data_IF_739633453605
#
_entry.id   IF_739633453605
#
_cell.length_a   1.000
_cell.length_b   1.000
_cell.length_c   1.000
_cell.angle_alpha   90.00
_cell.angle_beta   90.00
_cell.angle_gamma   90.00
#
_symmetry.space_group_name_H-M   'P 1'
#
loop_
_entity.id
_entity.type
_entity.pdbx_description
1 polymer ?
#
# COMPACT_ATOMS: atom_id res chain seq x y z
N UNK A 1 -8.43 9.20 0.90
CA UNK A 1 -7.61 8.59 1.33
C UNK A 1 -6.85 9.98 1.80
N UNK A 2 -6.83 10.55 2.97
CA UNK A 2 -7.13 11.13 4.17
C UNK A 2 -6.20 10.77 4.78
N UNK A 3 -4.87 11.10 5.59
CA UNK A 3 -3.94 10.53 6.33
C UNK A 3 -4.57 10.62 7.98
N UNK A 4 -4.63 9.55 8.77
CA UNK A 4 -5.28 10.02 10.25
C UNK A 4 -4.40 11.04 11.28
N UNK A 5 -3.34 11.47 10.94
CA UNK A 5 -3.17 12.91 11.50
C UNK A 5 -4.51 13.88 10.73
N UNK A 6 -4.52 14.07 9.71
CA UNK A 6 -5.79 15.20 8.95
C UNK A 6 -7.57 15.06 9.52
N UNK A 7 -7.50 13.82 9.48
CA UNK A 7 -8.88 13.14 10.07
C UNK A 7 -9.09 13.82 11.89
N UNK A 8 -7.77 14.18 12.49
CA UNK A 8 -8.15 13.93 14.04
C UNK A 8 -8.46 15.68 14.16
N UNK A 9 -8.05 16.22 13.08
CA UNK A 9 -8.45 17.52 13.13
C UNK A 9 -7.23 18.51 14.05
N UNK A 10 -5.96 17.54 14.68
CA UNK A 10 -5.45 18.32 15.83
C UNK A 10 -4.26 18.55 14.89
N UNK A 11 -3.97 19.20 13.77
CA UNK A 11 -3.14 19.04 13.05
C UNK A 11 -2.85 20.73 13.19
N UNK A 12 -4.02 21.30 13.62
CA UNK A 12 -3.44 23.00 13.95
C UNK A 12 -2.73 23.44 15.51
N UNK A 13 -1.57 22.44 15.38
CA UNK A 13 -0.61 23.23 16.54
C UNK A 13 0.34 24.13 16.40
N UNK A 14 1.07 24.39 17.26
CA UNK A 14 2.75 25.18 16.82
C UNK A 14 3.39 24.44 16.11
N UNK A 15 3.39 23.08 16.34
CA UNK A 15 4.82 21.96 15.66
C UNK A 15 4.12 21.77 14.07
N UNK A 16 3.29 22.27 13.60
CA UNK A 16 3.12 21.90 12.10
C UNK A 16 3.92 21.98 11.34
N UNK A 17 4.70 21.12 10.44
CA UNK A 17 5.65 21.43 9.52
C UNK A 17 5.11 21.12 8.28
N UNK A 18 4.30 22.22 7.43
CA UNK A 18 3.68 22.14 6.25
C UNK A 18 4.30 20.91 5.39
N UNK A 19 5.50 21.21 5.00
CA UNK A 19 6.17 20.55 4.09
C UNK A 19 6.59 19.29 4.56
N UNK A 20 7.11 19.20 5.76
CA UNK A 20 7.01 17.49 6.18
C UNK A 20 6.01 16.51 6.67
N UNK A 21 4.65 17.69 6.91
CA UNK A 21 3.66 16.60 7.10
C UNK A 21 2.49 16.48 6.12
N UNK A 22 2.58 17.29 5.05
CA UNK A 22 1.95 17.02 4.04
C UNK A 22 2.52 16.13 3.05
N UNK A 23 3.77 16.06 3.25
CA UNK A 23 5.00 14.98 2.24
C UNK A 23 4.55 13.26 3.14
N UNK A 24 4.15 13.51 4.26
CA UNK A 24 3.90 12.17 4.98
C UNK A 24 2.89 11.94 4.84
N UNK A 25 1.91 12.49 4.98
CA UNK A 25 0.31 12.59 4.44
C UNK A 25 0.41 11.88 2.79
N UNK A 26 1.07 12.53 1.98
CA UNK A 26 1.17 11.73 0.45
C UNK A 26 1.31 10.52 0.46
N UNK A 27 2.48 10.24 1.28
CA UNK A 27 3.26 8.72 1.61
C UNK A 27 1.96 8.09 1.90
N UNK A 28 1.34 7.89 3.09
CA UNK A 28 -0.42 7.43 3.41
C UNK A 28 -1.15 6.94 2.09
N UNK A 29 -1.38 8.13 1.25
CA UNK A 29 -2.55 8.23 0.32
C UNK A 29 -1.99 6.98 -0.65
N UNK A 30 -0.59 7.41 -1.08
CA UNK A 30 0.47 6.65 -2.17
C UNK A 30 0.19 5.50 -1.57
N UNK A 31 0.21 4.95 -0.63
CA UNK A 31 0.23 3.81 -0.12
C UNK A 31 -1.08 2.95 -0.01
N UNK A 32 -2.12 2.96 0.17
CA UNK A 32 -3.68 3.14 0.02
C UNK A 32 -3.59 2.70 -1.61
N UNK A 33 -2.91 3.45 -3.08
CA UNK A 33 -2.85 3.52 -4.19
C UNK A 33 -2.45 2.04 -4.08
N UNK A 34 -0.98 1.89 -4.29
CA UNK A 34 -0.11 0.86 -4.12
C UNK A 34 -0.80 -0.53 -3.54
N UNK A 35 -1.67 -0.39 -2.62
CA UNK A 35 -2.55 -1.87 -2.04
C UNK A 35 -3.88 -1.93 -3.58
N UNK A 36 -4.57 -0.79 -3.81
CA UNK A 36 -5.13 -0.56 -5.07
C UNK A 36 -4.61 -1.70 -6.59
N UNK A 37 -3.83 -0.86 -6.53
CA UNK A 37 -2.24 -1.69 -7.82
C UNK A 37 -2.48 -3.19 -7.60
N UNK A 38 -1.59 -3.63 -6.54
CA UNK A 38 -1.33 -4.53 -5.90
C UNK A 38 -2.65 -5.71 -6.12
N UNK A 39 -3.68 -5.02 -5.53
CA UNK A 39 -5.18 -6.27 -6.18
C UNK A 39 -5.51 -6.46 -7.42
N UNK A 40 -4.98 -5.69 -7.90
CA UNK A 40 -5.80 -5.77 -9.47
C UNK A 40 -4.58 -6.47 -10.65
N UNK A 41 -3.32 -6.90 -10.11
CA UNK A 41 -2.34 -7.31 -10.41
C UNK A 41 -2.69 -8.84 -11.01
N UNK A 42 -2.46 -9.11 -11.92
CA UNK A 42 -2.28 -10.67 -12.28
C UNK A 42 -1.45 -11.77 -11.59
N UNK A 43 -0.62 -11.50 -11.97
CA UNK A 43 0.60 -12.20 -11.57
C UNK A 43 1.03 -12.67 -9.73
N UNK A 44 -0.22 -11.96 -9.14
CA UNK A 44 0.10 -12.35 -7.39
C UNK A 44 -1.25 -13.13 -7.15
N UNK A 45 -2.60 -13.11 -8.66
CA UNK A 45 -3.66 -13.34 -8.13
C UNK A 45 -3.64 -15.23 -8.99
N UNK A 46 -3.09 -15.12 -10.04
CA UNK A 46 -3.44 -16.32 -10.81
C UNK A 46 -2.53 -16.20 -12.28
N UNK A 47 -2.78 -16.93 -12.95
CA UNK A 47 -2.21 -16.94 -14.67
C UNK A 47 -3.23 -15.93 -15.47
N UNK A 48 -4.56 -15.80 -14.72
CA UNK A 48 -5.26 -15.21 -15.89
C UNK A 48 -6.18 -14.39 -15.04
N UNK A 49 -6.79 -13.40 -16.23
CA UNK A 49 -7.50 -12.51 -16.16
C UNK A 49 -8.64 -12.59 -14.49
N UNK A 50 -9.70 -14.03 -14.88
CA UNK A 50 -10.92 -14.21 -14.25
C UNK A 50 -9.92 -14.62 -12.94
N UNK A 51 -8.53 -14.93 -12.24
CA UNK A 51 -8.61 -15.03 -11.16
C UNK A 51 -8.47 -14.00 -10.07
N UNK A 52 -8.59 -12.55 -11.20
CA UNK A 52 -8.58 -11.12 -10.43
C UNK A 52 -9.98 -10.88 -9.57
N UNK A 53 -9.83 -10.43 -7.88
CA UNK A 53 -10.95 -9.85 -7.63
C UNK A 53 -11.62 -9.11 -7.93
N UNK A 54 -13.06 -8.46 -8.11
CA UNK A 54 -13.77 -7.26 -8.42
C UNK A 54 -12.79 -6.44 -8.03
N UNK A 55 -12.48 -5.05 -8.49
CA UNK A 55 -12.17 -3.71 -8.43
C UNK A 55 -12.47 -3.58 -7.33
N UNK A 56 -12.34 -2.83 -6.04
CA UNK A 56 -12.57 -1.98 -4.70
C UNK A 56 -12.01 -1.17 -4.15
N UNK A 57 -12.22 0.29 -3.75
CA UNK A 57 -11.39 0.90 -3.33
C UNK A 57 -10.87 0.39 -1.78
N UNK A 58 -10.21 1.92 -1.25
CA UNK A 58 -9.84 1.22 0.01
C UNK A 58 -10.86 1.54 1.09
N UNK A 59 -10.96 0.86 1.70
CA UNK A 59 -12.06 0.43 2.98
C UNK A 59 -13.19 0.48 2.34
N UNK A 60 -13.72 -0.19 0.62
CA UNK A 60 -15.03 -0.30 0.45
C UNK A 60 -15.59 -1.81 1.06
N UNK A 61 -16.63 -1.81 1.47
CA UNK A 61 -17.58 -2.60 2.37
C UNK A 61 -17.40 -1.82 3.98
N UNK A 62 -16.21 -1.41 4.03
CA UNK A 62 -16.00 -0.57 5.93
C UNK A 62 -16.73 0.77 6.01
N UNK A 63 -16.63 1.46 4.49
CA UNK A 63 -17.76 2.87 4.86
C UNK A 63 -18.91 2.74 3.88
N UNK A 64 -19.28 3.61 3.68
CA UNK A 64 -20.49 4.16 2.81
C UNK A 64 -19.69 4.77 1.70
N UNK A 65 -20.43 4.57 0.38
CA UNK A 65 -19.60 4.70 -0.69
C UNK A 65 -19.07 5.93 -0.93
N UNK A 66 -19.82 7.08 -0.25
CA UNK A 66 -19.65 8.94 0.07
C UNK A 66 -19.43 8.86 1.10
N UNK A 67 -17.81 8.41 1.63
CA UNK A 67 -17.89 8.51 3.23
C UNK A 67 -17.53 9.85 3.69
N UNK A 68 -17.75 10.56 4.75
CA UNK A 68 -17.79 11.60 4.99
C UNK A 68 -16.78 11.50 6.11
N UNK A 69 -15.76 12.91 6.63
CA UNK A 69 -14.48 12.99 7.26
C UNK A 69 -15.09 12.15 8.44
N UNK A 70 -15.61 12.72 9.42
CA UNK A 70 -15.99 11.75 10.13
C UNK A 70 -16.40 10.21 10.72
N UNK A 71 -17.03 9.81 9.51
CA UNK A 71 -16.89 8.75 9.24
C UNK A 71 -15.77 7.75 9.09
N UNK A 72 -14.66 8.26 8.02
CA UNK A 72 -13.41 7.89 7.79
C UNK A 72 -12.39 8.05 8.82
N UNK A 73 -13.01 8.96 9.88
CA UNK A 73 -12.05 9.16 11.51
C UNK A 73 -12.29 7.67 11.71
N UNK A 74 -13.99 7.40 12.00
CA UNK A 74 -14.46 6.06 13.00
C UNK A 74 -13.48 4.69 12.81
N UNK A 75 -13.35 4.59 11.50
CA UNK A 75 -12.62 3.43 10.86
C UNK A 75 -10.78 3.24 10.65
N UNK A 76 -10.72 4.79 10.43
CA UNK A 76 -8.43 4.71 10.48
C UNK A 76 -8.19 5.13 11.35
N UNK A 77 -8.84 6.00 12.34
CA UNK A 77 -8.40 6.53 13.37
C UNK A 77 -8.66 5.55 14.69
N UNK A 78 -10.06 5.38 14.99
CA UNK A 78 -10.80 4.95 16.00
C UNK A 78 -10.78 3.48 16.08
N UNK A 79 -11.06 2.94 15.25
CA UNK A 79 -10.87 1.65 15.31
C UNK A 79 -9.49 1.08 14.86
N UNK A 80 -8.74 2.18 13.94
CA UNK A 80 -7.37 2.17 13.48
C UNK A 80 -7.46 0.86 12.67
N UNK A 81 -8.28 0.63 11.20
CA UNK A 81 -8.38 -0.55 10.11
C UNK A 81 -7.38 0.25 9.18
N UNK A 82 -7.13 -1.05 8.52
CA UNK A 82 -6.05 -0.71 7.09
C UNK A 82 -7.32 -1.41 6.11
N UNK A 83 -7.01 -1.27 4.67
CA UNK A 83 -7.69 -2.47 4.07
C UNK A 83 -6.67 -3.67 3.77
N UNK A 84 -7.67 -4.15 3.75
CA UNK A 84 -7.28 -5.95 4.17
C UNK A 84 -6.68 -6.60 2.93
N UNK A 85 -5.37 -7.22 3.37
CA UNK A 85 -4.19 -7.95 2.18
C UNK A 85 -5.26 -8.89 1.93
N UNK A 86 -5.60 -9.46 0.58
CA UNK A 86 -6.48 -10.66 0.02
C UNK A 86 -6.03 -11.80 0.50
N UNK A 87 -6.53 -12.74 0.66
CA UNK A 87 -6.12 -14.44 1.37
C UNK A 87 -5.39 -14.93 -0.18
N UNK A 88 -5.80 -14.74 -1.08
CA UNK A 88 -4.53 -15.20 -2.35
C UNK A 88 -3.26 -14.52 -2.49
N UNK A 89 -2.80 -13.28 -2.00
CA UNK A 89 -2.24 -12.23 -1.86
C UNK A 89 -1.09 -13.01 -0.43
N UNK A 90 -2.20 -13.05 0.43
CA UNK A 90 -1.48 -13.82 2.16
C UNK A 90 -1.29 -15.10 1.66
N UNK A 91 -1.78 -16.18 1.16
CA UNK A 91 -1.29 -17.27 0.73
C UNK A 91 -0.07 -17.36 0.05
N UNK A 92 0.14 -16.79 -0.52
CA UNK A 92 1.42 -16.63 -1.38
C UNK A 92 2.48 -16.19 -0.64
N UNK A 93 2.53 -15.10 0.10
CA UNK A 93 3.41 -14.77 0.96
C UNK A 93 3.44 -16.00 1.92
N UNK A 94 2.73 -16.44 2.61
CA UNK A 94 3.02 -17.50 3.38
C UNK A 94 3.59 -18.64 2.76
N UNK A 95 3.26 -19.46 1.45
CA UNK A 95 3.70 -20.34 0.68
C UNK A 95 5.19 -20.33 0.46
N UNK A 96 5.89 -18.49 0.46
CA UNK A 96 7.03 -18.91 0.15
C UNK A 96 7.35 -19.44 -1.43
N UNK A 97 6.73 -18.24 -2.57
CA UNK A 97 6.68 -18.67 -3.56
C UNK A 97 7.57 -19.20 -4.04
N UNK A 98 7.79 -21.04 -4.55
CA UNK A 98 8.63 -21.81 -5.06
C UNK A 98 8.91 -21.91 -6.27
N UNK A 99 9.33 -20.13 -7.02
CA UNK A 99 10.22 -20.01 -7.88
C UNK A 99 11.61 -19.40 -7.05
N UNK A 100 12.15 -20.34 -7.07
CA UNK A 100 13.96 -20.51 -6.48
C UNK A 100 14.22 -19.79 -5.67
N UNK A 101 14.74 -20.41 -4.39
CA UNK A 101 15.25 -20.12 -3.22
C UNK A 101 16.51 -18.96 -3.38
N UNK A 102 16.55 -18.54 -3.78
CA UNK A 102 17.68 -16.75 -4.31
C UNK A 102 16.61 -16.37 -4.58
N UNK A 103 15.18 -15.76 -4.88
CA UNK A 103 14.68 -14.62 -5.53
C UNK A 103 14.02 -14.12 -4.50
N UNK A 104 14.41 -12.87 -3.80
CA UNK A 104 13.46 -12.10 -2.59
C UNK A 104 12.01 -12.34 -4.02
N UNK A 105 11.30 -12.44 -2.66
CA UNK A 105 9.83 -12.35 -3.35
C UNK A 105 9.26 -10.85 -3.66
N UNK A 106 9.13 -10.76 -4.83
CA UNK A 106 8.86 -9.31 -5.04
C UNK A 106 7.38 -8.86 -4.53
N UNK A 107 6.68 -9.92 -4.32
CA UNK A 107 5.00 -9.74 -3.33
C UNK A 107 5.81 -9.21 -1.89
N UNK A 108 6.71 -9.96 -1.06
CA UNK A 108 7.19 -9.41 0.11
C UNK A 108 7.06 -8.02 0.37
N UNK A 109 8.19 -8.07 -0.74
CA UNK A 109 9.02 -6.37 -0.67
C UNK A 109 7.56 -5.53 -0.71
N UNK A 110 6.88 -5.82 -2.03
CA UNK A 110 5.75 -4.71 -2.27
C UNK A 110 4.54 -4.46 -1.11
N UNK A 111 4.18 -5.47 -0.72
CA UNK A 111 3.19 -5.39 0.55
C UNK A 111 3.55 -5.15 2.02
N UNK A 112 5.52 -5.38 1.97
CA UNK A 112 6.07 -4.34 3.03
C UNK A 112 6.23 -3.01 3.19
N UNK A 113 6.28 -2.41 1.69
CA UNK A 113 6.00 -0.88 1.31
C UNK A 113 4.74 -0.62 1.50
N UNK A 114 3.92 -1.22 1.16
CA UNK A 114 2.32 -0.66 1.86
C UNK A 114 2.33 -0.67 3.20
N UNK A 115 2.38 -1.54 3.87
CA UNK A 115 1.88 -1.68 5.41
C UNK A 115 2.99 -0.40 6.07
N UNK A 116 4.85 -0.53 5.80
CA UNK A 116 5.44 0.44 6.36
C UNK A 116 4.54 1.97 6.11
N UNK A 117 4.10 2.30 4.99
CA UNK A 117 3.81 3.60 4.59
C UNK A 117 2.19 3.89 5.18
N UNK A 118 1.26 3.03 5.32
CA UNK A 118 -0.06 3.21 5.76
C UNK A 118 -0.02 3.21 7.57
N UNK A 119 0.92 3.69 8.11
CA UNK A 119 1.35 3.62 9.35
C UNK A 119 0.47 4.62 10.16
N UNK A 120 -0.22 4.86 11.04
CA UNK A 120 -1.04 5.68 12.08
C UNK A 120 -0.30 6.93 12.42
N UNK A 121 1.31 6.66 12.82
CA UNK A 121 2.84 7.77 13.29
C UNK A 121 2.75 8.20 11.38
N UNK A 122 2.98 9.34 11.32
CA UNK A 122 3.69 9.93 10.34
C UNK A 122 5.13 9.58 10.19
N UNK A 123 5.98 9.78 11.52
CA UNK A 123 7.14 9.67 11.51
C UNK A 123 7.78 8.39 11.19
N UNK A 124 7.22 7.16 11.28
CA UNK A 124 7.17 5.83 11.08
C UNK A 124 7.05 5.66 9.08
N UNK A 125 6.17 6.65 8.53
CA UNK A 125 6.40 6.26 7.00
C UNK A 125 7.59 6.17 6.47
N UNK A 126 7.56 5.41 5.48
CA UNK A 126 8.70 5.66 4.49
C UNK A 126 9.29 7.13 3.71
N UNK A 127 10.23 7.49 3.53
CA UNK A 127 10.23 8.40 2.38
C UNK A 127 10.20 8.08 1.07
N UNK A 128 9.83 8.58 -0.32
CA UNK A 128 9.45 8.51 -1.27
C UNK A 128 10.62 7.63 -1.79
N UNK A 129 11.90 8.74 -1.57
CA UNK A 129 13.26 7.62 -1.83
C UNK A 129 13.44 6.33 -1.81
N UNK A 130 13.54 6.01 0.22
CA UNK A 130 13.57 4.71 0.15
C UNK A 130 12.26 3.58 -0.34
N UNK A 131 10.95 4.18 -0.95
CA UNK A 131 10.27 3.86 -1.64
C UNK A 131 11.31 3.21 -3.33
N UNK A 132 11.25 4.16 -3.91
CA UNK A 132 11.70 3.90 -5.14
C UNK A 132 13.15 3.05 -4.89
N UNK A 133 13.93 3.32 -4.04
CA UNK A 133 15.24 2.28 -4.14
C UNK A 133 15.03 0.95 -3.48
N UNK A 134 13.72 0.58 -2.94
CA UNK A 134 13.14 -0.91 -2.60
C UNK A 134 12.56 -1.32 -3.86
N UNK A 135 11.72 -0.52 -4.48
CA UNK A 135 10.70 -1.36 -5.96
C UNK A 135 11.83 -1.30 -7.10
N UNK A 136 13.19 -0.25 -7.26
CA UNK A 136 14.32 -1.27 -7.85
C UNK A 136 14.79 -1.98 -8.56
N UNK A 137 14.99 -2.55 -7.65
CA UNK A 137 15.87 -4.12 -7.62
C UNK A 137 14.54 -5.05 -7.80
N UNK A 138 13.34 -4.42 -7.99
CA UNK A 138 12.51 -5.64 -8.59
C UNK A 138 12.22 -5.88 -9.99
N UNK A 139 12.58 -4.51 -10.50
CA UNK A 139 12.39 -4.14 -11.89
C UNK A 139 13.47 -4.92 -12.84
N UNK A 140 14.52 -5.02 -12.15
CA UNK A 140 15.83 -5.42 -12.89
C UNK A 140 15.95 -6.93 -13.40
N UNK A 141 15.41 -7.67 -12.53
CA UNK A 141 15.43 -9.21 -12.57
C UNK A 141 14.13 -9.50 -14.45
N UNK A 142 13.48 -8.72 -14.64
CA UNK A 142 13.02 -8.82 -15.84
C UNK A 142 12.87 -7.92 -17.05
N UNK A 143 14.10 -7.32 -17.52
CA UNK A 143 13.86 -6.98 -18.92
C UNK A 143 13.88 -7.70 -19.88
N UNK A 144 12.62 -8.12 -20.71
CA UNK A 144 12.76 -8.61 -21.61
C UNK A 144 13.41 -7.93 -23.12
N UNK A 145 13.85 -6.79 -22.68
CA UNK A 145 13.84 -5.23 -23.50
C UNK A 145 15.78 -5.80 -23.42
N UNK A 146 16.45 -5.98 -22.55
CA UNK A 146 18.10 -6.67 -22.54
C UNK A 146 18.44 -7.88 -23.14
N UNK A 147 16.85 -8.24 -23.19
CA UNK A 147 17.98 -9.80 -24.30
C UNK A 147 17.73 -9.53 -26.03
N UNK A 148 18.07 -8.19 -26.40
CA UNK A 148 18.08 -7.70 -27.51
C UNK A 148 19.34 -6.86 -28.10
N UNK A 149 19.71 -6.46 -27.16
CA UNK A 149 20.84 -5.63 -27.42
C UNK A 149 21.81 -6.57 -27.40
#
# INVERSE_FOLDING_TARGET
YVAPEFLKLEVQNELFNPFMDLTKADIYSTALVLWELLNRTVGFFGADQDSLPEYQQPYDGMVQSEPTLPDMKVIVVDQRQRPPIPGAIQERLSTGANDSPSSVNRLDVLVGIVTECWTEKPATRLKALRIKKDILPLLTVNDPLQSNR
#
